data_IF_190247081906
#
_entry.id   IF_190247081906
#
_cell.length_a   1.000
_cell.length_b   1.000
_cell.length_c   1.000
_cell.angle_alpha   90.00
_cell.angle_beta   90.00
_cell.angle_gamma   90.00
#
_symmetry.space_group_name_H-M   'P 1'
#
loop_
_entity.id
_entity.type
_entity.pdbx_description
1 polymer ?
#
# COMPACT_ATOMS: atom_id res chain seq x y z
N UNK A 1 -27.90 -3.21 29.36
CA UNK A 1 -25.75 -2.83 29.32
C UNK A 1 -25.37 -4.05 28.76
N UNK A 2 -24.99 -4.15 27.16
CA UNK A 2 -23.89 -4.86 26.25
C UNK A 2 -22.71 -4.31 26.33
N UNK A 3 -21.81 -5.01 26.69
CA UNK A 3 -20.23 -4.52 26.63
C UNK A 3 -19.29 -4.45 25.10
N UNK A 4 -18.78 -3.72 24.82
CA UNK A 4 -17.82 -3.49 23.58
C UNK A 4 -17.25 -5.06 23.06
N UNK A 5 -17.94 -5.73 22.03
CA UNK A 5 -17.38 -6.83 21.71
C UNK A 5 -16.39 -5.88 20.94
N UNK A 6 -15.15 -5.99 21.37
CA UNK A 6 -13.99 -6.33 19.91
C UNK A 6 -14.32 -7.06 18.80
N UNK A 7 -14.83 -7.01 17.88
CA UNK A 7 -15.26 -7.78 16.49
C UNK A 7 -13.58 -7.88 15.92
N UNK A 8 -12.64 -9.09 16.39
CA UNK A 8 -11.54 -9.12 15.69
C UNK A 8 -11.81 -10.06 14.39
N UNK A 9 -11.84 -9.23 13.39
CA UNK A 9 -11.75 -10.18 12.15
C UNK A 9 -10.79 -10.72 11.80
N UNK A 10 -11.12 -11.95 12.08
CA UNK A 10 -10.39 -13.09 11.60
C UNK A 10 -11.13 -13.95 10.09
N UNK A 11 -9.93 -13.92 9.18
CA UNK A 11 -10.08 -13.98 7.84
C UNK A 11 -11.14 -13.59 7.11
N UNK A 12 -10.76 -12.84 5.72
CA UNK A 12 -12.01 -12.21 4.25
C UNK A 12 -11.54 -11.28 4.29
N UNK A 13 -11.07 -10.01 5.36
CA UNK A 13 -10.95 -8.96 4.77
C UNK A 13 -9.70 -8.65 4.30
N UNK A 14 -8.96 -9.11 3.62
CA UNK A 14 -7.69 -8.67 2.53
C UNK A 14 -7.72 -8.43 1.10
N UNK A 15 -9.35 -9.24 1.08
CA UNK A 15 -9.89 -8.52 -0.24
C UNK A 15 -10.73 -7.38 -0.33
N UNK A 16 -10.68 -7.05 1.14
CA UNK A 16 -11.58 -5.62 1.00
C UNK A 16 -10.43 -4.55 0.76
N UNK A 17 -9.47 -4.85 0.50
CA UNK A 17 -7.56 -3.05 0.69
C UNK A 17 -7.50 -3.21 -0.58
N UNK A 18 -7.79 -2.68 -1.79
CA UNK A 18 -6.60 -2.03 -2.33
C UNK A 18 -4.93 -1.93 -2.21
N UNK A 19 -4.54 -2.60 -2.43
CA UNK A 19 -2.82 -2.58 -2.01
C UNK A 19 -2.25 -1.80 -2.72
N UNK A 20 -1.16 -0.73 -2.79
CA UNK A 20 -0.47 -0.05 -3.29
C UNK A 20 1.22 -0.98 -2.63
N UNK A 21 1.87 -1.51 -4.21
CA UNK A 21 2.83 -1.79 -4.15
C UNK A 21 4.60 -0.85 -4.60
N UNK A 22 4.73 -0.84 -3.48
CA UNK A 22 6.17 0.04 -3.50
C UNK A 22 7.32 -0.85 -3.88
N UNK A 23 8.00 -0.66 -4.29
CA UNK A 23 9.33 -1.33 -4.80
C UNK A 23 10.28 -1.41 -3.58
N UNK A 24 10.66 -2.72 -3.27
CA UNK A 24 11.47 -3.20 -2.29
C UNK A 24 12.65 -2.52 -2.22
N UNK A 25 13.57 -2.25 -2.87
CA UNK A 25 14.80 -1.23 -3.11
C UNK A 25 14.01 0.27 -2.15
N UNK A 26 12.96 0.71 -2.53
CA UNK A 26 12.90 1.62 -1.63
C UNK A 26 13.15 1.72 -0.08
N UNK A 27 12.61 0.85 0.19
CA UNK A 27 12.33 0.18 1.95
C UNK A 27 13.61 -0.28 2.42
N UNK A 28 14.47 -1.14 1.50
CA UNK A 28 15.40 -1.73 2.21
C UNK A 28 17.20 -1.22 1.87
N UNK A 29 16.54 -0.15 0.63
CA UNK A 29 18.46 0.31 0.10
C UNK A 29 18.66 1.10 0.51
N UNK A 30 20.25 1.07 1.41
CA UNK A 30 20.80 2.16 1.50
C UNK A 30 20.72 2.86 0.91
N UNK A 31 20.68 3.46 -0.39
CA UNK A 31 21.05 4.90 -1.62
C UNK A 31 19.56 5.23 -0.95
N UNK A 32 18.29 4.84 -0.78
CA UNK A 32 16.95 5.48 -0.53
C UNK A 32 16.73 5.40 1.32
N UNK A 33 17.64 5.57 2.10
CA UNK A 33 17.21 5.90 3.44
C UNK A 33 16.87 7.00 3.73
N UNK A 34 17.28 8.27 2.94
CA UNK A 34 17.44 9.64 2.66
C UNK A 34 15.67 10.14 2.66
N UNK A 35 15.17 9.13 1.96
CA UNK A 35 13.95 9.07 1.37
C UNK A 35 12.81 8.98 1.99
N UNK A 36 11.94 9.96 2.27
CA UNK A 36 10.88 9.91 3.33
C UNK A 36 9.69 8.67 2.98
N UNK A 37 8.82 8.04 4.04
CA UNK A 37 7.95 7.43 3.69
C UNK A 37 7.38 7.65 2.32
N UNK A 38 6.81 8.90 2.64
CA UNK A 38 5.54 9.88 1.80
C UNK A 38 5.76 10.02 0.47
N UNK A 39 6.73 9.48 -0.15
CA UNK A 39 7.46 10.07 -1.22
C UNK A 39 7.90 8.62 -1.96
N UNK A 40 7.94 7.53 -0.76
CA UNK A 40 8.31 6.13 -1.21
C UNK A 40 6.65 5.73 -1.91
N UNK A 41 5.80 5.72 -0.68
CA UNK A 41 4.45 5.90 -0.96
C UNK A 41 4.06 6.41 -2.57
N UNK A 42 4.09 7.62 -2.93
CA UNK A 42 3.53 8.73 -3.59
C UNK A 42 4.27 7.88 -5.14
N UNK A 43 5.30 7.06 -5.37
CA UNK A 43 5.96 6.57 -6.21
C UNK A 43 5.10 5.48 -6.40
N UNK A 44 4.86 4.73 -5.34
CA UNK A 44 3.98 3.41 -5.31
C UNK A 44 2.67 3.59 -5.98
N UNK A 45 1.91 4.91 -5.76
CA UNK A 45 0.88 5.68 -6.36
C UNK A 45 0.99 5.54 -7.77
N UNK A 46 1.97 6.34 -8.38
CA UNK A 46 2.02 6.64 -9.12
C UNK A 46 2.10 5.72 -10.63
N UNK A 47 3.42 4.46 -9.79
CA UNK A 47 3.07 3.43 -10.38
C UNK A 47 1.61 3.00 -11.24
N UNK A 48 1.18 2.34 -10.06
CA UNK A 48 -0.49 1.91 -9.86
C UNK A 48 -0.80 2.89 -11.27
N UNK A 49 -0.98 4.42 -11.33
CA UNK A 49 -1.74 4.96 -12.35
C UNK A 49 -0.86 4.62 -13.61
N UNK A 50 0.33 4.76 -14.18
CA UNK A 50 0.45 4.49 -15.16
C UNK A 50 0.27 3.04 -15.61
N UNK A 51 0.32 1.77 -15.25
CA UNK A 51 -0.44 0.25 -15.16
C UNK A 51 -2.09 0.26 -15.92
N UNK A 52 -2.45 1.37 -14.90
CA UNK A 52 -3.60 1.82 -15.48
C UNK A 52 -4.23 2.38 -16.69
N UNK A 53 -3.18 3.76 -17.09
CA UNK A 53 -2.81 4.32 -18.52
C UNK A 53 -2.90 3.10 -19.81
N UNK A 54 -1.32 2.43 -19.40
CA UNK A 54 -1.35 1.23 -20.16
C UNK A 54 -2.28 0.25 -20.61
N UNK A 55 -3.16 0.20 -19.60
CA UNK A 55 -4.88 -0.73 -20.24
C UNK A 55 -5.56 0.17 -20.91
N UNK A 56 -5.80 1.42 -20.65
CA UNK A 56 -6.52 2.30 -21.24
C UNK A 56 -6.70 2.91 -22.02
N UNK A 57 -5.30 3.02 -22.87
CA UNK A 57 -4.59 3.42 -23.88
C UNK A 57 -4.79 2.79 -25.23
#
# INVERSE_FOLDING_TARGET
MKGPGFDYFYGGESEQFSFYRIPRQLIVGLEFKHVSTDTKLLYGLMLDRMGLSARNG
#
